data_IF_092416533620
#
_entry.id   IF_092416533620
#
_cell.length_a   1.000
_cell.length_b   1.000
_cell.length_c   1.000
_cell.angle_alpha   90.00
_cell.angle_beta   90.00
_cell.angle_gamma   90.00
#
_symmetry.space_group_name_H-M   'P 1'
#
loop_
_entity.id
_entity.type
_entity.pdbx_description
1 polymer ?
#
# COMPACT_ATOMS: atom_id res chain seq x y z
N UNK A 1 0.68 18.08 -22.50
CA UNK A 1 0.79 17.83 -21.20
C UNK A 1 0.64 15.93 -21.40
N UNK A 2 1.57 15.17 -21.22
CA UNK A 2 1.38 13.47 -21.17
C UNK A 2 0.68 13.28 -19.63
N UNK A 3 -0.30 12.54 -19.22
CA UNK A 3 -1.06 12.40 -18.14
C UNK A 3 -0.18 10.66 -18.21
N UNK A 4 1.02 10.74 -17.69
CA UNK A 4 1.80 9.41 -17.17
C UNK A 4 1.86 9.12 -16.18
N UNK A 5 1.66 9.86 -15.09
CA UNK A 5 2.03 9.87 -13.70
C UNK A 5 1.27 10.97 -13.31
N UNK A 6 -0.15 10.88 -12.18
CA UNK A 6 -1.02 11.48 -12.08
C UNK A 6 -0.84 11.47 -9.98
N UNK A 7 -0.13 12.60 -9.26
CA UNK A 7 -0.14 12.41 -8.18
C UNK A 7 -1.47 12.71 -7.73
N UNK A 8 -2.01 11.85 -6.48
CA UNK A 8 -3.61 11.98 -5.80
C UNK A 8 -3.11 12.31 -4.22
N UNK A 9 -4.33 13.17 -3.75
CA UNK A 9 -4.19 13.09 -2.22
C UNK A 9 -4.84 11.68 -1.87
N UNK A 10 -3.30 10.74 -1.49
CA UNK A 10 -3.37 10.09 -0.93
C UNK A 10 -4.29 9.76 0.06
N UNK A 11 -4.45 10.48 1.27
CA UNK A 11 -5.40 10.60 2.15
C UNK A 11 -6.36 10.80 2.24
N UNK A 12 -6.94 11.67 0.91
CA UNK A 12 -8.59 11.60 0.58
C UNK A 12 -8.86 10.18 0.34
N UNK A 13 -8.20 10.03 -1.19
CA UNK A 13 -7.94 8.65 -1.57
C UNK A 13 -8.72 7.99 -1.09
N UNK A 14 -7.83 7.03 -0.20
CA UNK A 14 -7.91 6.57 1.01
C UNK A 14 -8.92 6.56 2.41
N UNK A 15 -8.85 7.58 2.54
CA UNK A 15 -10.34 7.98 3.26
C UNK A 15 -9.82 7.85 4.98
N UNK A 16 -11.22 7.84 5.22
CA UNK A 16 -11.02 7.13 6.83
C UNK A 16 -10.82 5.69 7.26
N UNK A 17 -9.71 5.76 8.11
CA UNK A 17 -9.62 4.09 9.13
C UNK A 17 -9.68 2.69 7.95
N UNK A 18 -8.77 3.24 6.71
CA UNK A 18 -8.29 2.24 6.11
C UNK A 18 -8.14 0.57 7.11
N UNK A 19 -8.17 -0.21 6.54
CA UNK A 19 -8.73 -1.83 7.43
C UNK A 19 -7.18 -3.07 7.06
N UNK A 20 -6.68 -3.06 7.70
CA UNK A 20 -5.37 -3.94 7.52
C UNK A 20 -6.00 -5.18 7.58
N UNK A 21 -5.72 -6.22 6.31
CA UNK A 21 -6.34 -7.69 6.21
C UNK A 21 -5.55 -8.19 5.38
N UNK A 22 -4.23 -7.51 4.81
CA UNK A 22 -2.93 -8.81 4.81
C UNK A 22 -1.54 -8.11 4.53
N UNK A 23 -0.66 -9.23 4.48
CA UNK A 23 0.92 -8.37 4.69
C UNK A 23 1.65 -9.24 4.24
N UNK A 24 2.32 -8.78 2.95
CA UNK A 24 3.15 -9.49 1.30
C UNK A 24 4.40 -9.00 1.75
N UNK A 25 5.63 -10.05 1.92
CA UNK A 25 6.84 -9.13 2.09
C UNK A 25 7.26 -8.61 0.03
N UNK A 26 7.84 -7.81 0.19
CA UNK A 26 8.81 -7.60 -0.90
C UNK A 26 10.20 -7.39 -0.96
N UNK A 27 10.23 -8.22 -2.11
CA UNK A 27 11.52 -8.98 -2.32
C UNK A 27 12.63 -7.92 -3.17
N UNK A 28 14.10 -7.82 -3.21
CA UNK A 28 14.62 -6.61 -3.82
C UNK A 28 15.06 -7.30 -5.16
N UNK A 29 14.86 -7.05 -6.36
CA UNK A 29 15.20 -7.60 -7.33
C UNK A 29 16.29 -6.76 -8.32
N UNK A 30 16.95 -7.61 -8.22
CA UNK A 30 18.32 -7.42 -9.04
C UNK A 30 18.34 -7.53 -10.07
N UNK A 31 18.93 -6.72 -11.69
CA UNK A 31 18.97 -7.17 -13.31
C UNK A 31 17.53 -7.99 -13.53
N UNK A 32 16.47 -7.46 -12.87
CA UNK A 32 15.35 -8.04 -13.00
C UNK A 32 14.91 -9.64 -12.76
N UNK A 33 15.95 -9.71 -11.85
CA UNK A 33 15.42 -11.01 -10.88
C UNK A 33 14.66 -11.26 -9.92
N UNK A 34 14.16 -11.75 -8.99
CA UNK A 34 13.85 -11.93 -7.36
C UNK A 34 14.82 -12.82 -6.76
N UNK A 35 15.01 -11.68 -5.87
CA UNK A 35 16.20 -12.04 -4.86
C UNK A 35 15.20 -12.70 -3.67
N UNK A 36 16.51 -13.45 -2.88
CA UNK A 36 16.15 -13.76 -1.22
C UNK A 36 16.21 -12.68 -0.52
N UNK A 37 16.05 -11.55 -0.20
CA UNK A 37 15.96 -10.20 0.18
C UNK A 37 14.87 -9.45 0.33
N UNK A 38 14.25 -9.09 1.70
CA UNK A 38 12.87 -8.40 1.69
C UNK A 38 13.99 -6.89 1.97
N UNK A 39 12.90 -6.50 1.14
CA UNK A 39 13.28 -4.81 0.97
C UNK A 39 12.09 -4.16 1.90
N UNK A 40 11.24 -4.69 2.39
CA UNK A 40 9.87 -3.69 2.79
C UNK A 40 9.01 -5.05 2.55
N UNK A 41 7.55 -4.50 3.13
CA UNK A 41 6.33 -5.54 2.98
C UNK A 41 5.19 -4.38 2.16
N UNK A 42 4.50 -4.69 1.80
CA UNK A 42 3.00 -4.28 1.19
C UNK A 42 1.96 -4.84 1.92
N UNK A 43 1.24 -3.91 2.47
CA UNK A 43 0.59 -3.92 3.68
C UNK A 43 -1.34 -3.90 2.49
N UNK A 44 -1.81 -5.39 2.64
CA UNK A 44 -2.70 -5.25 2.05
C UNK A 44 -4.02 -4.26 2.64
N UNK A 45 -4.90 -3.00 2.46
CA UNK A 45 -5.90 -2.77 3.11
C UNK A 45 -6.98 -2.95 2.21
N UNK A 46 -8.22 -2.81 2.95
CA UNK A 46 -9.77 -2.75 2.54
C UNK A 46 -9.70 -1.35 3.01
N UNK A 47 -10.94 -0.63 1.84
CA UNK A 47 -10.73 0.80 1.93
C UNK A 47 -12.79 1.15 2.26
N UNK A 48 -13.24 1.04 3.86
CA UNK A 48 -14.58 1.24 3.69
C UNK A 48 -15.21 2.39 3.00
N UNK A 49 -14.51 3.54 3.00
CA UNK A 49 -15.06 4.51 1.90
C UNK A 49 -15.09 4.38 0.52
N UNK A 50 -14.47 2.93 -0.24
CA UNK A 50 -14.51 2.53 -1.53
C UNK A 50 -15.21 1.19 -1.69
N UNK A 51 -16.19 0.95 -0.66
CA UNK A 51 -17.18 -0.32 -0.98
C UNK A 51 -15.98 -1.56 -0.19
N UNK A 52 -14.87 -1.02 0.18
CA UNK A 52 -13.75 -2.46 0.82
C UNK A 52 -13.18 -2.54 -0.23
N UNK A 53 -12.82 -2.13 -1.24
CA UNK A 53 -11.55 -2.05 -2.77
C UNK A 53 -10.32 -2.36 -1.30
N UNK A 54 -9.65 -3.24 -1.93
CA UNK A 54 -8.05 -3.53 -1.48
C UNK A 54 -6.79 -2.45 -2.38
N UNK A 55 -6.18 -2.37 -1.67
CA UNK A 55 -5.41 -1.37 -1.92
C UNK A 55 -3.99 -2.11 -1.51
N UNK A 56 -2.55 -2.20 -2.12
CA UNK A 56 -1.58 -2.37 -1.64
C UNK A 56 -0.59 -1.02 -1.33
N UNK A 57 0.15 -1.24 0.13
CA UNK A 57 0.57 0.32 0.44
C UNK A 57 2.10 -0.30 0.68
N UNK A 58 3.29 -0.45 -0.05
CA UNK A 58 4.86 -0.50 0.22
C UNK A 58 5.24 0.67 1.46
N UNK A 59 5.99 -0.38 2.20
CA UNK A 59 6.67 0.42 3.34
C UNK A 59 7.47 -0.33 3.28
N UNK A 60 8.74 0.47 3.23
CA UNK A 60 10.25 -0.25 3.52
C UNK A 60 10.99 -0.35 4.66
N UNK A 61 11.88 -1.41 4.93
CA UNK A 61 12.18 -1.65 6.13
C UNK A 61 11.27 -3.02 6.85
N UNK A 62 11.76 -3.32 8.06
CA UNK A 62 11.08 -4.38 8.78
C UNK A 62 9.47 -4.52 8.77
N UNK A 63 8.85 -5.25 9.42
CA UNK A 63 7.32 -5.75 9.75
C UNK A 63 7.10 -4.87 10.52
N UNK A 64 6.05 -4.19 10.35
CA UNK A 64 5.79 -3.08 11.49
C UNK A 64 3.94 -3.72 12.36
N UNK A 65 3.50 -4.36 11.26
CA UNK A 65 2.28 -4.97 11.57
C UNK A 65 1.90 -6.14 11.01
N UNK A 66 1.90 -7.39 11.99
CA UNK A 66 1.76 -8.39 11.26
C UNK A 66 0.09 -8.64 10.62
N UNK A 67 0.24 -9.80 9.83
CA UNK A 67 -1.09 -10.14 9.17
C UNK A 67 -1.95 -10.69 10.49
N UNK A 68 -3.42 -10.17 10.13
CA UNK A 68 -4.26 -10.54 11.23
C UNK A 68 -4.72 -11.57 10.97
N UNK A 69 -4.66 -12.51 12.02
CA UNK A 69 -5.14 -14.17 12.48
C UNK A 69 -6.46 -14.09 11.84
N UNK A 70 -7.80 -12.96 12.07
CA UNK A 70 -9.02 -12.76 11.68
C UNK A 70 -9.32 -11.60 11.45
N UNK A 71 -10.45 -11.00 10.58
CA UNK A 71 -10.67 -9.86 10.14
C UNK A 71 -9.53 -8.94 9.57
N UNK A 72 -9.34 -7.90 10.57
CA UNK A 72 -8.94 -7.02 10.38
C UNK A 72 -8.42 -5.75 11.35
N UNK A 73 -7.58 -5.39 10.96
CA UNK A 73 -6.81 -3.71 12.02
C UNK A 73 -7.06 -3.07 10.99
N UNK A 74 -7.75 -1.64 11.94
CA UNK A 74 -7.67 -0.41 11.94
C UNK A 74 -6.00 0.05 11.72
N UNK A 75 -5.70 0.50 10.88
CA UNK A 75 -4.51 1.24 10.87
C UNK A 75 -4.39 2.73 10.04
N UNK A 76 -3.04 3.63 10.01
CA UNK A 76 -2.89 5.17 9.12
C UNK A 76 -1.82 4.96 8.72
N UNK A 77 -1.41 5.16 8.04
CA UNK A 77 0.59 5.25 7.03
C UNK A 77 0.93 7.08 7.79
N UNK A 78 1.87 6.90 7.56
CA UNK A 78 2.64 8.60 7.67
C UNK A 78 3.13 8.55 6.47
N UNK A 79 3.10 9.47 5.41
CA UNK A 79 3.57 9.88 4.73
C UNK A 79 3.05 9.03 3.42
N UNK A 80 2.08 9.18 3.34
CA UNK A 80 1.25 8.48 1.97
C UNK A 80 1.51 8.95 0.83
N UNK A 81 2.10 8.12 -0.27
CA UNK A 81 1.72 8.93 -1.21
C UNK A 81 1.52 7.53 -1.86
N UNK A 82 0.52 8.19 -3.13
CA UNK A 82 -0.23 7.42 -4.15
C UNK A 82 -0.30 8.44 -5.52
N UNK A 83 0.40 7.38 -6.68
CA UNK A 83 -0.11 7.67 -7.93
C UNK A 83 -0.71 6.62 -9.11
N UNK A 84 -1.12 7.27 -9.63
CA UNK A 84 -1.98 7.25 -10.88
C UNK A 84 -0.76 7.12 -12.23
N UNK A 85 -0.80 5.93 -12.87
CA UNK A 85 0.01 5.77 -14.20
C UNK A 85 -0.69 4.82 -15.38
N UNK A 86 -0.14 5.17 -16.30
CA UNK A 86 -0.77 4.10 -18.07
C UNK A 86 0.66 2.84 -17.69
N UNK A 87 -0.02 1.56 -17.88
CA UNK A 87 0.81 0.57 -18.23
C UNK A 87 -0.08 -0.27 -18.93
N UNK A 88 0.92 -0.45 -20.25
CA UNK A 88 0.09 -1.46 -21.26
C UNK A 88 -1.20 -1.15 -21.76
N UNK A 89 -2.03 0.18 -21.64
CA UNK A 89 -3.19 0.59 -22.19
C UNK A 89 -4.18 0.13 -20.52
N UNK A 90 -3.33 0.46 -19.78
CA UNK A 90 -4.60 0.29 -18.23
C UNK A 90 -4.38 1.09 -17.67
N UNK A 91 -4.72 1.52 -16.39
CA UNK A 91 -4.16 2.33 -15.14
C UNK A 91 -3.49 1.41 -14.27
N UNK A 92 -2.78 1.74 -13.24
CA UNK A 92 -2.19 1.24 -12.79
C UNK A 92 -1.86 1.80 -10.94
N UNK A 93 -1.67 1.34 -10.06
CA UNK A 93 -1.90 2.59 -8.62
C UNK A 93 -0.84 2.12 -7.89
N UNK A 94 0.48 2.80 -8.00
CA UNK A 94 1.42 2.84 -6.78
C UNK A 94 1.25 3.48 -6.01
N UNK A 95 1.41 2.99 -4.05
CA UNK A 95 1.11 3.14 -3.21
C UNK A 95 1.81 2.86 -2.68
N UNK A 96 2.32 3.95 -1.83
CA UNK A 96 3.67 3.71 -0.79
C UNK A 96 3.77 4.64 0.83
N UNK A 97 4.34 4.19 1.79
CA UNK A 97 4.52 5.30 3.01
C UNK A 97 5.80 5.34 3.78
N UNK A 98 5.66 6.02 4.35
CA UNK A 98 7.14 6.10 5.22
C UNK A 98 6.78 4.76 6.15
N UNK A 99 5.94 5.08 7.42
CA UNK A 99 5.72 3.94 8.42
C UNK A 99 4.04 3.42 8.24
N UNK A 100 3.78 2.34 9.06
CA UNK A 100 2.20 2.05 9.18
C UNK A 100 2.04 1.88 10.38
N UNK A 101 1.10 2.13 11.31
CA UNK A 101 0.17 2.04 12.29
C UNK A 101 -0.37 1.93 12.80
N UNK A 102 -0.55 0.98 14.32
CA UNK A 102 -2.43 0.69 14.28
C UNK A 102 -2.54 1.86 14.98
N UNK A 103 -4.36 1.81 14.62
CA UNK A 103 -5.27 2.78 15.20
C UNK A 103 -5.97 2.17 15.96
N UNK A 104 -6.60 3.22 17.04
CA UNK A 104 -7.48 2.37 18.28
C UNK A 104 -8.77 2.81 17.53
N UNK A 105 -9.43 1.72 17.17
CA UNK A 105 -10.85 1.97 16.88
C UNK A 105 -11.76 2.70 18.03
#
# INVERSE_FOLDING_TARGET
MKITDIVIDANATIGANPLLVDVKPCFVYVDGEKTENIEGYRYIVALPDHELEKIGVKVLGECRIEKPEKGYIPVEFEKLDMRIYWRNGDYDISASAEAIKQTKS
#
